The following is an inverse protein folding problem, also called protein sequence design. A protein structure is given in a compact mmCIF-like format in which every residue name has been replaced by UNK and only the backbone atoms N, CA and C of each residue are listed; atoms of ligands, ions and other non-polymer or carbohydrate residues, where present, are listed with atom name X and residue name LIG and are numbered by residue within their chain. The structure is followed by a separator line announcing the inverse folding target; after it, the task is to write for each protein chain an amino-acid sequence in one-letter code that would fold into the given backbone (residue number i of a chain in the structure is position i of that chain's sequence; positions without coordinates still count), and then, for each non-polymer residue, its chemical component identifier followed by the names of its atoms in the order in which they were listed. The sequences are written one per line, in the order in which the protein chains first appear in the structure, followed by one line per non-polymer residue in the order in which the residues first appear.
data_IF_499007958477
#
_entry.id   IF_499007958477
#
_cell.length_a   1.000
_cell.length_b   1.000
_cell.length_c   1.000
_cell.angle_alpha   90.00
_cell.angle_beta   90.00
_cell.angle_gamma   90.00
#
_symmetry.space_group_name_H-M   'P 1'
#
loop_
_entity.id
_entity.type
_entity.pdbx_description
1 polymer ?
#
# COMPACT_ATOMS: atom_id res chain seq x y z
N UNK A 1 20.41 -9.96 11.80
CA UNK A 1 19.30 -9.30 11.65
C UNK A 1 18.74 -9.24 12.86
N UNK A 2 17.91 -8.04 13.55
CA UNK A 2 17.70 -7.88 15.00
C UNK A 2 16.91 -8.97 15.11
N UNK A 3 16.49 -9.70 15.77
CA UNK A 3 15.23 -10.75 15.78
C UNK A 3 13.47 -9.76 15.77
N UNK A 4 13.92 -8.64 16.88
CA UNK A 4 13.01 -7.70 17.35
C UNK A 4 11.76 -7.19 15.97
N UNK A 5 12.80 -6.84 14.97
CA UNK A 5 12.01 -5.80 13.50
C UNK A 5 11.39 -7.53 13.01
N UNK A 6 12.35 -8.79 12.80
CA UNK A 6 11.36 -9.72 12.43
C UNK A 6 10.42 -9.90 13.12
N UNK A 7 10.32 -10.13 14.20
CA UNK A 7 8.96 -10.51 15.10
C UNK A 7 7.65 -9.39 14.73
N UNK A 8 8.39 -8.40 14.36
CA UNK A 8 7.13 -7.05 14.22
C UNK A 8 6.57 -6.96 12.71
N UNK A 9 7.59 -7.25 12.00
CA UNK A 9 7.12 -7.50 10.48
C UNK A 9 5.79 -8.75 10.03
N UNK A 10 6.58 -9.41 10.74
CA UNK A 10 6.10 -11.13 10.91
C UNK A 10 4.25 -10.41 11.63
N UNK A 11 4.30 -9.93 12.40
CA UNK A 11 2.79 -9.96 13.44
C UNK A 11 2.37 -8.71 12.34
N UNK A 12 2.86 -7.87 11.96
CA UNK A 12 2.02 -6.97 10.90
C UNK A 12 1.73 -6.69 9.80
N UNK A 13 2.31 -8.32 8.91
CA UNK A 13 2.29 -7.96 7.61
C UNK A 13 2.31 -9.91 7.40
N UNK A 14 1.54 -10.38 8.39
CA UNK A 14 1.13 -12.23 8.21
C UNK A 14 -0.02 -12.30 8.53
N UNK A 15 -1.01 -13.18 8.25
CA UNK A 15 -1.90 -13.71 8.45
C UNK A 15 -1.33 -15.03 9.66
N UNK A 16 -1.52 -15.41 10.74
CA UNK A 16 -1.91 -16.69 10.86
C UNK A 16 -2.73 -17.66 10.44
N UNK A 17 -2.33 -18.78 9.94
CA UNK A 17 -2.67 -19.69 9.16
C UNK A 17 -3.06 -21.12 9.83
N UNK A 18 -4.00 -22.01 10.50
CA UNK A 18 -3.82 -22.75 11.08
C UNK A 18 -3.82 -23.86 9.64
N UNK A 19 -2.93 -24.85 9.29
CA UNK A 19 -3.07 -25.66 8.53
C UNK A 19 -2.55 -27.28 8.78
N UNK A 20 -3.39 -27.94 8.85
CA UNK A 20 -2.98 -29.22 9.18
C UNK A 20 -2.12 -29.77 10.30
N UNK A 21 -2.45 -28.70 11.62
CA UNK A 21 -1.87 -28.86 13.00
C UNK A 21 -0.51 -28.30 13.19
N UNK A 22 -0.11 -27.16 12.07
CA UNK A 22 1.05 -26.16 12.20
C UNK A 22 0.38 -25.09 12.05
N UNK A 23 0.92 -24.30 12.74
CA UNK A 23 1.01 -22.24 12.31
C UNK A 23 1.68 -22.09 11.07
N UNK A 24 0.88 -21.44 10.38
CA UNK A 24 1.47 -21.13 9.23
C UNK A 24 1.61 -19.62 9.05
N UNK A 25 2.64 -18.75 8.40
CA UNK A 25 2.20 -17.48 8.29
C UNK A 25 1.65 -17.22 6.84
N UNK A 26 0.94 -17.00 6.46
CA UNK A 26 0.02 -16.18 4.98
C UNK A 26 0.41 -15.04 4.38
N UNK A 27 0.71 -15.08 3.77
CA UNK A 27 0.42 -13.57 3.50
C UNK A 27 -0.46 -13.31 2.07
N UNK A 28 -1.57 -12.94 2.28
CA UNK A 28 -2.75 -12.77 1.92
C UNK A 28 -2.69 -11.18 0.78
N UNK A 29 -3.11 -11.15 -0.34
CA UNK A 29 -3.04 -10.18 -1.52
C UNK A 29 -3.33 -8.44 -0.91
N UNK A 30 -4.16 -8.30 0.33
CA UNK A 30 -4.57 -7.07 0.66
C UNK A 30 -3.08 -7.03 1.55
N UNK A 31 -2.37 -8.21 2.09
CA UNK A 31 -1.21 -7.71 3.18
C UNK A 31 0.32 -7.80 1.96
N UNK A 32 0.15 -7.82 0.99
CA UNK A 32 1.13 -7.71 -0.34
C UNK A 32 0.66 -6.20 -0.53
N UNK A 33 -0.56 -6.25 -0.49
CA UNK A 33 -0.65 -4.39 -1.11
C UNK A 33 0.07 -3.63 -0.33
N UNK A 34 -0.48 -3.78 1.07
CA UNK A 34 0.00 -2.83 1.87
C UNK A 34 1.56 -3.33 2.22
N UNK A 35 2.01 -4.20 2.03
CA UNK A 35 3.70 -4.59 1.73
C UNK A 35 4.26 -3.06 0.80
N UNK A 36 3.52 -3.66 -0.32
CA UNK A 36 3.79 -2.78 -1.98
C UNK A 36 3.59 -1.11 -1.40
N UNK A 37 2.69 -0.81 -0.64
CA UNK A 37 2.62 0.86 -0.16
C UNK A 37 3.56 1.31 0.89
N UNK A 38 4.10 0.29 1.58
CA UNK A 38 5.24 1.26 2.79
C UNK A 38 6.51 0.96 1.84
N UNK A 39 6.91 0.14 0.42
CA UNK A 39 8.00 0.02 0.07
C UNK A 39 8.12 1.45 -0.94
N UNK A 40 6.83 1.44 -1.70
CA UNK A 40 6.87 2.68 -2.38
C UNK A 40 7.30 3.82 -1.44
N UNK A 41 6.48 4.26 -0.48
CA UNK A 41 6.67 5.44 0.71
C UNK A 41 8.53 5.35 0.69
N UNK A 42 9.06 4.14 1.13
CA UNK A 42 10.16 4.16 1.62
C UNK A 42 11.02 4.59 0.24
N UNK A 43 10.81 3.98 -0.91
CA UNK A 43 11.89 4.77 -2.05
C UNK A 43 11.31 5.73 -2.78
N UNK A 44 10.11 6.73 -2.21
CA UNK A 44 10.18 7.78 -2.59
C UNK A 44 10.95 9.14 -1.48
N UNK A 45 10.87 8.18 0.16
CA UNK A 45 11.82 8.90 0.90
C UNK A 45 12.91 9.17 0.37
N UNK A 46 13.73 8.26 0.07
CA UNK A 46 15.40 8.04 -0.48
C UNK A 46 15.05 8.49 -2.06
N UNK A 47 14.37 8.89 -2.63
CA UNK A 47 15.21 9.12 -4.02
C UNK A 47 14.25 10.39 -4.16
N UNK A 48 14.14 11.60 -3.30
CA UNK A 48 13.85 12.78 -3.39
C UNK A 48 12.37 12.82 -4.31
N UNK A 49 11.39 12.11 -3.32
CA UNK A 49 9.90 12.04 -4.36
C UNK A 49 9.40 11.43 -5.10
N UNK A 50 10.98 11.07 -5.50
CA UNK A 50 10.40 10.41 -7.54
C UNK A 50 10.95 8.90 -7.46
N UNK A 51 10.15 8.35 -8.44
CA UNK A 51 10.41 6.70 -8.25
C UNK A 51 9.85 6.14 -9.58
N UNK A 52 10.99 5.36 -10.45
CA UNK A 52 10.42 4.49 -11.22
C UNK A 52 9.70 3.44 -11.32
N UNK A 53 8.87 2.67 -11.60
CA UNK A 53 7.30 2.10 -11.19
C UNK A 53 8.41 0.63 -11.64
N UNK A 54 8.59 0.99 -13.04
CA UNK A 54 9.36 0.02 -13.49
C UNK A 54 10.34 -1.28 -12.88
N UNK A 55 11.32 -0.03 -12.33
CA UNK A 55 12.46 -0.80 -11.05
C UNK A 55 11.60 -1.35 -9.72
N UNK A 56 10.61 -1.05 -9.50
CA UNK A 56 9.81 -1.24 -8.34
C UNK A 56 9.05 -2.88 -8.80
N UNK A 57 8.59 -2.63 -10.16
CA UNK A 57 8.24 -4.16 -10.66
C UNK A 57 8.75 -5.33 -10.44
N UNK A 58 10.20 -4.85 -11.35
CA UNK A 58 11.19 -5.79 -11.32
C UNK A 58 11.33 -6.57 -9.59
N UNK A 59 11.68 -5.76 -8.73
CA UNK A 59 11.65 -6.02 -7.79
C UNK A 59 10.48 -6.74 -6.35
N UNK A 60 9.18 -6.19 -6.89
CA UNK A 60 8.40 -6.65 -6.27
C UNK A 60 7.60 -7.94 -6.60
N UNK A 61 7.67 -8.13 -8.07
CA UNK A 61 7.27 -8.82 -9.15
C UNK A 61 6.01 -8.77 -9.03
N UNK A 62 5.49 -7.77 -9.46
CA UNK A 62 3.88 -7.72 -9.25
C UNK A 62 3.61 -6.97 -10.39
N UNK A 63 2.32 -7.04 -11.32
CA UNK A 63 1.91 -6.57 -12.11
C UNK A 63 1.91 -5.45 -12.08
N UNK A 64 2.61 -4.54 -13.63
CA UNK A 64 1.97 -2.88 -13.40
C UNK A 64 0.70 -2.45 -12.70
N UNK A 65 -0.29 -2.96 -13.43
CA UNK A 65 -1.58 -2.49 -12.77
C UNK A 65 -1.80 -2.45 -11.34
N UNK A 66 -1.63 -3.57 -10.53
CA UNK A 66 -1.77 -3.00 -9.05
C UNK A 66 -0.72 -2.54 -8.57
N UNK A 67 0.38 -2.29 -8.88
CA UNK A 67 1.62 -1.57 -8.34
C UNK A 67 0.80 0.27 -8.73
N UNK A 68 0.11 0.29 -10.43
CA UNK A 68 -0.42 1.56 -10.06
C UNK A 68 -2.04 2.07 -9.48
N UNK A 69 -2.36 0.91 -9.28
CA UNK A 69 -3.37 0.65 -7.90
C UNK A 69 -3.18 1.28 -6.92
N UNK A 70 -2.09 0.96 -6.24
CA UNK A 70 -1.65 1.22 -4.88
C UNK A 70 -1.14 2.43 -4.81
N UNK A 71 -0.14 3.34 -6.10
CA UNK A 71 0.03 4.48 -6.01
C UNK A 71 -0.76 5.55 -6.34
N UNK A 72 -2.11 4.96 -6.68
CA UNK A 72 -3.31 5.80 -6.74
C UNK A 72 -3.96 5.95 -5.49
N UNK A 73 -3.86 4.98 -4.76
CA UNK A 73 -4.50 4.62 -3.55
C UNK A 73 -3.64 5.35 -2.11
N UNK A 74 -2.14 5.98 -3.12
CA UNK A 74 -1.52 6.34 -2.15
C UNK A 74 -1.68 8.16 -2.31
N UNK A 75 -2.51 8.32 -3.39
CA UNK A 75 -2.73 9.73 -3.84
C UNK A 75 -1.21 10.36 -4.25
N UNK A 76 -1.03 9.06 -4.77
CA UNK A 76 1.13 9.81 -5.36
C UNK A 76 0.45 10.07 -7.72
N UNK A 77 0.80 10.75 -7.85
CA UNK A 77 1.08 10.92 -9.42
C UNK A 77 1.74 10.57 -10.24
N UNK A 78 1.32 9.48 -10.74
CA UNK A 78 2.01 8.68 -11.56
C UNK A 78 1.92 9.59 -13.12
N UNK A 79 3.20 9.43 -13.45
CA UNK A 79 3.28 10.24 -14.87
C UNK A 79 4.16 9.34 -15.66
N UNK A 80 3.33 8.97 -16.98
CA UNK A 80 4.04 8.24 -17.98
C UNK A 80 4.56 9.39 -18.98
N UNK A 81 6.00 9.00 -18.82
CA UNK A 81 7.06 9.66 -19.42
C UNK A 81 6.96 8.89 -20.85
N UNK A 82 6.43 8.96 -22.10
CA UNK A 82 6.42 8.92 -23.04
C UNK A 82 7.98 9.52 -23.83
N UNK A 83 9.35 8.93 -22.86
CA UNK A 83 10.43 8.81 -23.69
C UNK A 83 11.08 7.78 -24.42
N UNK A 84 10.48 8.05 -25.69
CA UNK A 84 10.92 7.04 -26.97
C UNK A 84 11.24 5.67 -27.27
N UNK A 85 11.02 5.34 -28.68
CA UNK A 85 10.43 4.36 -29.03
C UNK A 85 11.35 3.00 -28.47
N UNK A 86 10.62 2.36 -27.22
CA UNK A 86 11.00 1.04 -26.77
C UNK A 86 10.99 0.85 -24.85
N UNK A 87 11.31 2.75 -24.34
CA UNK A 87 11.53 2.08 -23.12
C UNK A 87 10.30 3.02 -22.07
N UNK A 88 8.81 2.24 -21.92
CA UNK A 88 8.00 2.55 -21.09
C UNK A 88 8.30 3.03 -19.52
N UNK A 89 9.27 3.73 -19.34
CA UNK A 89 9.46 3.90 -17.88
C UNK A 89 7.98 4.88 -17.33
N UNK A 90 7.48 4.65 -16.36
CA UNK A 90 6.47 4.95 -15.53
C UNK A 90 7.14 5.52 -14.41
N UNK A 91 6.84 7.09 -14.39
CA UNK A 91 7.87 7.56 -13.03
C UNK A 91 6.31 8.38 -12.36
N UNK A 92 6.44 7.67 -10.88
CA UNK A 92 5.98 8.24 -9.57
C UNK A 92 6.73 9.52 -9.51
N UNK A 93 6.08 10.45 -9.19
CA UNK A 93 6.27 12.41 -8.70
C UNK A 93 5.05 12.24 -7.79
N UNK A 94 5.90 12.50 -6.44
CA UNK A 94 4.63 12.88 -4.98
C UNK A 94 5.42 14.17 -4.62
N UNK A 95 4.69 15.09 -5.33
CA UNK A 95 4.75 16.61 -5.34
C UNK A 95 3.28 16.71 -3.95
N UNK A 96 3.05 15.79 -3.29
CA UNK A 96 2.09 15.61 -2.53
C UNK A 96 2.90 15.90 -1.09
N UNK A 97 3.70 17.23 -0.57
CA UNK A 97 3.66 17.26 0.97
C UNK A 97 2.59 18.17 1.16
N UNK A 98 1.97 17.64 2.33
CA UNK A 98 0.88 18.45 3.38
C UNK A 98 -0.19 19.30 2.13
N UNK A 99 -1.28 18.69 2.18
CA UNK A 99 -2.56 19.62 2.16
C UNK A 99 -3.37 18.86 1.73
N UNK A 100 -4.10 18.26 3.14
CA UNK A 100 -5.50 17.98 2.94
C UNK A 100 -5.70 17.35 3.94
N UNK A 101 -6.68 17.15 5.16
CA UNK A 101 -7.00 16.89 6.55
C UNK A 101 -7.59 15.60 6.27
N UNK A 102 -6.65 14.60 7.04
CA UNK A 102 -7.28 13.00 7.17
C UNK A 102 -8.95 12.92 7.12
N UNK A 103 -9.50 12.58 6.35
CA UNK A 103 -10.63 12.06 6.16
C UNK A 103 -11.20 11.36 7.23
N UNK A 104 -11.65 12.36 8.13
CA UNK A 104 -12.35 12.04 10.18
C UNK A 104 -13.24 11.04 9.45
N UNK A 105 -12.85 9.73 10.17
CA UNK A 105 -13.98 8.66 10.32
C UNK A 105 -15.37 8.65 10.45
N UNK A 106 -16.19 9.32 10.44
CA UNK A 106 -17.64 9.73 10.76
C UNK A 106 -17.87 8.36 11.96
N UNK A 107 -17.77 8.26 13.00
CA UNK A 107 -18.21 7.24 13.63
C UNK A 107 -19.80 7.40 13.27
N UNK A 108 -20.78 6.51 12.61
CA UNK A 108 -22.08 5.93 11.66
C UNK A 108 -22.42 5.88 13.36
N UNK A 109 -23.05 6.77 14.19
CA UNK A 109 -23.82 6.03 15.40
C UNK A 109 -25.33 5.53 14.94
N UNK A 110 -25.09 4.71 14.85
CA UNK A 110 -26.31 4.02 14.84
C UNK A 110 -27.33 3.82 15.89
N UNK A 111 -28.54 5.19 15.38
CA UNK A 111 -29.33 5.41 16.40
C UNK A 111 -30.40 4.56 15.85
N UNK A 112 -30.25 4.16 17.18
CA UNK A 112 -31.30 2.37 16.59
C UNK A 112 -32.90 3.04 17.19
N UNK A 113 -34.33 2.71 16.36
CA UNK A 113 -35.17 3.35 16.43
C UNK A 113 -35.57 3.50 18.02
N UNK A 114 -36.81 4.12 18.34
CA UNK A 114 -38.09 3.24 19.88
C UNK A 114 -38.64 4.20 19.29
N UNK A 115 -39.75 3.71 18.57
CA UNK A 115 -41.28 4.11 18.26
C UNK A 115 -41.63 4.55 20.10
N UNK A 116 -42.55 6.18 20.33
CA UNK A 116 -43.12 6.21 21.38
C UNK A 116 -44.49 6.03 20.61
N UNK A 117 -44.96 5.20 21.62
CA UNK A 117 -46.67 4.87 21.56
C UNK A 117 -47.48 6.08 22.64
N UNK A 118 -47.57 6.99 22.25
CA UNK A 118 -48.89 7.98 22.93
C UNK A 118 -49.52 9.12 22.10
#
# INVERSE_FOLDING_TARGET
MPHIISRKLMKSFTSLTYNNGSIQNLISASMKAKITAYVIVLALHINNFQTDLTVLQNDMKLPESRILDVAKALRLRVSKAKGGPGWRMTRITSWALCLCPCPHRRHQRDSGKRKKMN
#
